data_IF_515005931101
#
_entry.id   IF_515005931101
#
_cell.length_a   1.000
_cell.length_b   1.000
_cell.length_c   1.000
_cell.angle_alpha   90.00
_cell.angle_beta   90.00
_cell.angle_gamma   90.00
#
_symmetry.space_group_name_H-M   'P 1'
#
loop_
_entity.id
_entity.type
_entity.pdbx_description
1 polymer ?
#
# COMPACT_ATOMS: atom_id res chain seq x y z
N UNK A 1 3.17 6.98 4.09
CA UNK A 1 2.53 6.47 5.98
C UNK A 1 3.22 5.09 5.70
N UNK A 2 3.36 5.08 6.94
CA UNK A 2 4.34 4.35 7.23
C UNK A 2 3.87 2.45 7.67
N UNK A 3 4.29 1.46 7.23
CA UNK A 3 4.00 0.26 8.28
C UNK A 3 4.10 0.34 9.31
N UNK A 4 4.72 1.11 10.02
CA UNK A 4 4.40 0.95 11.71
C UNK A 4 3.03 1.11 12.07
N UNK A 5 2.45 2.28 11.40
CA UNK A 5 0.92 2.49 11.53
C UNK A 5 -0.27 1.48 10.84
N UNK A 6 0.15 1.04 10.46
CA UNK A 6 -0.43 -0.34 9.70
C UNK A 6 -0.28 -1.19 11.13
N UNK A 7 0.56 -1.58 11.51
CA UNK A 7 1.48 -2.63 12.44
C UNK A 7 0.40 -2.24 13.92
N UNK A 8 0.79 -0.86 14.02
CA UNK A 8 -0.43 -0.78 15.27
C UNK A 8 -1.48 -0.70 15.44
N UNK A 9 -2.17 -0.08 14.21
CA UNK A 9 -3.83 -0.51 14.30
C UNK A 9 -3.75 -1.50 14.26
N UNK A 10 -3.55 -2.30 13.39
CA UNK A 10 -3.96 -4.00 13.75
C UNK A 10 -3.80 -4.37 15.29
N UNK A 11 -2.96 -4.07 15.84
CA UNK A 11 -2.08 -4.65 17.07
C UNK A 11 -3.55 -3.96 18.33
N UNK A 12 -4.16 -2.89 17.67
CA UNK A 12 -5.43 -2.43 18.15
C UNK A 12 -7.06 -2.92 17.33
N UNK A 13 -6.74 -4.36 16.50
CA UNK A 13 -8.17 -4.68 16.43
C UNK A 13 -8.61 -4.17 15.89
N UNK A 14 -7.98 -2.68 15.07
CA UNK A 14 -8.62 -2.42 13.85
C UNK A 14 -8.92 -3.21 12.63
N UNK A 15 -9.72 -3.15 11.47
CA UNK A 15 -9.92 -3.98 10.61
C UNK A 15 -9.16 -3.73 9.45
N UNK A 16 -8.38 -5.17 8.84
CA UNK A 16 -7.35 -5.28 8.16
C UNK A 16 -7.62 -3.62 6.64
N UNK A 17 -8.52 -3.69 6.18
CA UNK A 17 -8.65 -3.09 5.03
C UNK A 17 -8.74 -1.38 5.73
N UNK A 18 -9.49 -1.22 6.72
CA UNK A 18 -9.60 0.12 7.51
C UNK A 18 -8.03 0.33 7.71
N UNK A 19 -7.55 -0.43 8.47
CA UNK A 19 -5.74 -0.52 9.02
C UNK A 19 -5.07 0.06 7.13
N UNK A 20 -5.34 -0.58 6.22
CA UNK A 20 -4.32 -0.43 5.15
C UNK A 20 -4.90 0.70 4.66
N UNK A 21 -6.18 1.49 4.85
CA UNK A 21 -6.53 3.01 3.95
C UNK A 21 -5.98 4.11 4.90
N UNK A 22 -6.13 3.93 6.17
CA UNK A 22 -5.38 4.85 7.30
C UNK A 22 -3.81 5.11 6.67
N UNK A 23 -3.39 3.75 6.80
CA UNK A 23 -2.10 3.93 6.67
C UNK A 23 -1.63 4.47 5.79
N UNK A 24 -2.31 4.85 4.19
CA UNK A 24 -1.69 5.42 3.09
C UNK A 24 -2.47 6.79 3.06
N UNK A 25 -3.67 6.97 3.85
CA UNK A 25 -4.05 8.44 3.74
C UNK A 25 -3.32 9.69 3.63
N UNK A 26 -2.49 9.88 4.61
CA UNK A 26 -1.44 11.21 4.49
C UNK A 26 -0.84 11.14 3.26
N UNK A 27 -0.47 10.20 3.11
CA UNK A 27 0.31 9.84 1.39
C UNK A 27 -0.64 10.34 0.30
N UNK A 28 -1.59 9.66 0.05
CA UNK A 28 -2.59 9.54 -0.84
C UNK A 28 -2.89 11.67 -0.59
N UNK A 29 -3.42 12.24 0.29
CA UNK A 29 -3.82 13.42 0.85
C UNK A 29 -2.00 14.05 0.33
N UNK A 30 -1.35 14.22 0.32
CA UNK A 30 -0.59 14.68 0.36
C UNK A 30 0.13 15.28 -1.29
N UNK A 31 0.41 13.84 -1.66
CA UNK A 31 0.47 13.39 -3.30
C UNK A 31 -1.02 14.50 -4.31
N UNK A 32 -2.08 13.77 -4.12
CA UNK A 32 -3.10 15.07 -4.72
C UNK A 32 -3.88 16.13 -3.97
N UNK A 33 -3.75 16.26 -2.97
CA UNK A 33 -4.52 17.29 -2.72
C UNK A 33 -3.82 18.35 -2.34
N UNK A 34 -2.38 18.39 -2.19
CA UNK A 34 -1.58 19.29 -1.56
C UNK A 34 -0.19 19.87 -3.26
N UNK A 35 -0.28 18.38 -3.69
CA UNK A 35 0.44 18.55 -5.33
C UNK A 35 -0.12 18.22 -6.69
N UNK A 36 -1.71 17.98 -6.65
CA UNK A 36 -2.39 17.80 -7.60
C UNK A 36 -1.56 16.57 -8.51
N UNK A 37 -1.27 15.51 -7.69
CA UNK A 37 -0.93 14.22 -8.37
C UNK A 37 0.50 14.41 -9.15
N UNK A 38 1.23 15.48 -9.01
CA UNK A 38 2.31 16.10 -9.95
C UNK A 38 3.46 15.06 -9.11
N UNK A 39 4.45 14.84 -10.24
CA UNK A 39 5.94 14.77 -9.56
C UNK A 39 6.68 14.92 -11.09
N UNK A 40 8.39 15.70 -10.46
CA UNK A 40 8.64 16.35 -11.10
C UNK A 40 9.52 15.49 -12.44
N UNK A 41 10.15 14.26 -12.12
CA UNK A 41 9.66 13.76 -13.59
C UNK A 41 8.59 13.09 -14.46
N UNK A 42 7.58 13.17 -14.10
CA UNK A 42 6.15 13.13 -14.73
C UNK A 42 6.21 14.07 -15.49
N UNK A 43 5.88 13.63 -16.75
CA UNK A 43 5.48 14.49 -17.52
C UNK A 43 3.39 14.43 -17.50
N UNK A 44 2.73 14.18 -16.85
CA UNK A 44 1.39 13.50 -16.55
C UNK A 44 1.37 13.26 -15.21
N UNK A 45 0.29 14.19 -14.88
CA UNK A 45 -0.13 13.72 -13.04
C UNK A 45 -0.23 12.04 -13.21
N UNK A 46 0.03 11.72 -11.79
CA UNK A 46 -0.39 10.11 -11.41
C UNK A 46 -2.20 10.15 -11.28
N UNK A 47 -2.62 8.28 -12.12
CA UNK A 47 -3.49 8.45 -11.71
C UNK A 47 -3.68 8.15 -10.06
N UNK A 48 -4.86 8.64 -9.44
CA UNK A 48 -4.80 8.19 -8.20
C UNK A 48 -5.48 6.95 -7.69
N UNK A 49 -6.59 6.02 -8.77
CA UNK A 49 -6.52 4.68 -8.68
C UNK A 49 -5.66 3.84 -8.31
N UNK A 50 -4.21 4.21 -9.45
CA UNK A 50 -2.90 3.21 -9.80
C UNK A 50 -2.45 3.92 -8.47
N UNK A 51 -2.49 5.16 -8.05
CA UNK A 51 -1.36 5.33 -6.91
C UNK A 51 -1.65 4.75 -5.47
N UNK A 52 -3.10 5.18 -5.16
CA UNK A 52 -3.38 3.74 -3.67
C UNK A 52 -3.35 2.23 -3.56
N UNK A 53 -3.67 2.24 -5.38
CA UNK A 53 -3.47 0.78 -5.54
C UNK A 53 -1.76 -0.20 -5.07
N UNK A 54 -0.93 0.79 -5.92
CA UNK A 54 -0.13 0.39 -5.76
C UNK A 54 0.95 1.22 -4.34
N UNK A 55 0.41 1.93 -3.73
CA UNK A 55 0.92 1.95 -2.27
C UNK A 55 0.34 1.06 -1.29
N UNK A 56 -1.23 0.79 -1.63
CA UNK A 56 -1.66 -0.64 -0.95
C UNK A 56 -0.83 -1.83 -1.25
N UNK A 57 0.11 -1.83 -2.16
CA UNK A 57 0.63 -3.61 -2.60
C UNK A 57 1.78 -3.04 -1.67
N UNK A 58 2.70 -1.66 -1.70
CA UNK A 58 4.13 -2.01 -1.05
C UNK A 58 3.80 -1.76 0.47
N UNK A 59 2.94 -1.13 1.07
CA UNK A 59 2.07 -1.30 2.44
C UNK A 59 2.21 -2.73 3.09
N UNK A 60 1.43 -3.82 2.21
CA UNK A 60 1.17 -4.96 2.21
C UNK A 60 2.66 -5.45 2.44
N UNK A 61 3.39 -5.54 1.19
CA UNK A 61 4.58 -6.02 1.01
C UNK A 61 5.42 -5.95 2.27
N UNK A 62 5.65 -4.70 2.76
CA UNK A 62 6.58 -4.12 3.93
C UNK A 62 5.65 -4.94 5.57
N UNK A 63 4.60 -4.76 5.10
CA UNK A 63 3.67 -5.44 6.51
C UNK A 63 4.18 -6.84 6.79
N UNK A 64 4.13 -7.56 5.56
CA UNK A 64 4.82 -8.99 5.96
C UNK A 64 6.20 -9.35 6.57
N UNK A 65 6.89 -8.39 5.89
CA UNK A 65 8.21 -7.99 6.56
C UNK A 65 8.10 -7.90 8.12
N UNK A 66 7.73 -7.08 8.20
CA UNK A 66 7.50 -6.19 9.85
C UNK A 66 6.71 -7.04 10.63
N UNK A 67 5.50 -7.32 10.64
CA UNK A 67 4.55 -7.82 11.55
C UNK A 67 3.45 -8.77 10.82
N UNK A 68 4.24 -9.54 10.26
CA UNK A 68 3.32 -11.06 9.05
C UNK A 68 2.45 -11.42 9.86
N UNK A 69 1.97 -11.52 11.55
CA UNK A 69 0.99 -11.80 12.02
C UNK A 69 0.20 -10.99 11.97
N UNK A 70 -0.06 -9.86 11.35
CA UNK A 70 -1.46 -9.09 11.54
C UNK A 70 -1.47 -9.09 9.88
N UNK A 71 -1.27 -9.22 8.89
CA UNK A 71 -1.75 -9.81 7.68
C UNK A 71 -2.04 -11.24 7.42
N UNK A 72 -3.75 -11.00 7.03
CA UNK A 72 -4.58 -12.23 7.22
C UNK A 72 -3.72 -13.29 5.80
N UNK A 73 -3.33 -14.74 6.19
CA UNK A 73 -3.50 -15.46 5.27
C UNK A 73 -3.70 -15.58 3.88
N UNK A 74 -5.00 -14.82 3.51
CA UNK A 74 -5.50 -14.95 2.65
C UNK A 74 -5.10 -13.54 1.41
N UNK A 75 -4.58 -12.41 2.54
CA UNK A 75 -4.12 -11.02 1.47
C UNK A 75 -2.62 -11.32 1.33
N UNK A 76 -2.11 -12.50 2.16
CA UNK A 76 -0.66 -12.89 1.90
C UNK A 76 -0.58 -13.87 0.43
N UNK A 77 -1.79 -14.81 0.60
CA UNK A 77 -1.67 -15.57 -0.61
C UNK A 77 -1.41 -14.92 -2.01
N UNK A 78 -2.61 -12.96 -1.94
CA UNK A 78 -3.12 -12.73 -3.19
C UNK A 78 -1.83 -12.36 -3.26
N UNK A 79 -1.13 -11.50 -2.50
CA UNK A 79 0.02 -10.76 -2.50
C UNK A 79 1.01 -11.49 -3.64
N UNK A 80 1.13 -12.84 -2.74
CA UNK A 80 2.34 -13.61 -3.44
C UNK A 80 1.85 -14.07 -5.22
N UNK A 81 0.90 -14.16 -5.17
CA UNK A 81 -0.08 -14.17 -6.67
C UNK A 81 0.12 -12.95 -7.47
N UNK A 82 -0.05 -11.93 -6.99
CA UNK A 82 0.71 -10.89 -7.97
C UNK A 82 1.91 -10.48 -7.91
N UNK A 83 2.87 -10.86 -7.20
CA UNK A 83 4.18 -10.85 -6.92
C UNK A 83 4.73 -11.52 -7.77
N UNK A 84 4.07 -12.61 -8.04
CA UNK A 84 4.76 -14.07 -9.07
C UNK A 84 4.46 -13.45 -10.82
N UNK A 85 3.50 -12.45 -10.75
CA UNK A 85 2.70 -12.22 -12.10
C UNK A 85 3.35 -11.27 -12.57
N UNK A 86 4.23 -10.58 -11.52
CA UNK A 86 4.69 -9.00 -12.06
C UNK A 86 6.13 -9.55 -12.32
N UNK A 87 6.52 -10.72 -11.51
CA UNK A 87 8.08 -11.28 -12.26
C UNK A 87 8.06 -11.96 -13.22
N UNK A 88 6.68 -12.60 -13.56
CA UNK A 88 6.59 -13.22 -14.92
C UNK A 88 6.69 -12.07 -16.52
N UNK A 89 5.94 -10.94 -15.89
CA UNK A 89 6.12 -9.77 -16.56
C UNK A 89 6.94 -8.79 -17.49
N UNK A 90 7.67 -9.29 -16.13
CA UNK A 90 9.06 -8.13 -16.60
C UNK A 90 10.18 -8.74 -16.30
N UNK A 91 9.98 -10.24 -17.11
CA UNK A 91 10.98 -11.40 -17.69
C UNK A 91 10.72 -11.57 -19.39
#
# INVERSE_FOLDING_TARGET
>A
MSVVTFCEARSLDVEFVKAVRVSIAAEVFTVFQKHGGKAAELKTPLDEKQFIASSQFRLVGNALRACPKFVPAEQKKKFDTMLEQIKKNNQ
#
